data_IF_767172971528
#
_entry.id   IF_767172971528
#
_cell.length_a   1.000
_cell.length_b   1.000
_cell.length_c   1.000
_cell.angle_alpha   90.00
_cell.angle_beta   90.00
_cell.angle_gamma   90.00
#
_symmetry.space_group_name_H-M   'P 1'
#
loop_
_entity.id
_entity.type
_entity.pdbx_description
1 polymer ?
#
# COMPACT_ATOMS: atom_id res chain seq x y z
N UNK A 1 -34.49 40.29 1.60
CA UNK A 1 -33.10 40.31 0.94
C UNK A 1 -31.93 39.44 1.74
N UNK A 2 -31.77 38.16 1.19
CA UNK A 2 -31.06 36.86 2.38
C UNK A 2 -29.56 37.48 1.18
N UNK A 3 -28.28 37.88 1.80
CA UNK A 3 -26.74 37.93 1.26
C UNK A 3 -26.50 36.65 1.39
N UNK A 4 -26.57 35.73 0.54
CA UNK A 4 -25.83 34.71 0.73
C UNK A 4 -24.13 35.16 0.79
N UNK A 5 -23.66 34.91 2.02
CA UNK A 5 -22.16 34.66 1.70
C UNK A 5 -21.58 33.90 0.79
N UNK A 6 -21.19 33.74 -0.57
CA UNK A 6 -20.29 33.24 -0.90
C UNK A 6 -18.88 32.74 0.11
N UNK A 7 -18.95 31.77 0.37
CA UNK A 7 -17.61 31.38 1.09
C UNK A 7 -15.97 31.31 0.11
N UNK A 8 -15.73 32.00 0.45
CA UNK A 8 -14.72 32.00 -1.23
C UNK A 8 -13.69 31.25 -0.57
N UNK A 9 -13.59 30.14 -1.44
CA UNK A 9 -13.23 28.50 -1.59
C UNK A 9 -11.73 28.90 -1.74
N UNK A 10 -11.06 29.74 -0.82
CA UNK A 10 -9.41 29.69 -1.15
C UNK A 10 -9.07 28.27 -0.70
N UNK A 11 -8.46 27.44 -1.80
CA UNK A 11 -7.78 26.17 -1.75
C UNK A 11 -8.53 24.95 -2.06
N UNK A 12 -9.09 25.49 -3.55
CA UNK A 12 -9.90 25.14 -4.70
C UNK A 12 -9.48 24.55 -5.95
N UNK A 13 -7.35 24.64 -5.55
CA UNK A 13 -6.73 24.24 -6.92
C UNK A 13 -6.77 22.59 -7.05
N UNK A 14 -6.72 22.22 -7.74
CA UNK A 14 -6.28 20.65 -8.65
C UNK A 14 -5.57 20.65 -7.87
N UNK A 15 -3.96 21.44 -7.99
CA UNK A 15 -2.26 21.21 -7.76
C UNK A 15 -2.31 20.78 -6.25
N UNK A 16 -2.97 21.70 -5.66
CA UNK A 16 -3.26 21.22 -3.60
C UNK A 16 -3.49 19.97 -3.48
N UNK A 17 -4.28 19.84 -3.97
CA UNK A 17 -4.89 18.13 -4.12
C UNK A 17 -3.77 17.19 -4.49
N UNK A 18 -3.47 17.39 -5.74
CA UNK A 18 -2.21 16.65 -6.19
C UNK A 18 -0.78 16.69 -5.44
N UNK A 19 -0.63 17.75 -5.06
CA UNK A 19 0.71 17.49 -4.19
C UNK A 19 0.11 16.54 -2.37
N UNK A 20 -0.66 16.99 -1.85
CA UNK A 20 -1.36 15.94 -0.51
C UNK A 20 -1.20 14.45 -1.08
N UNK A 21 -1.67 14.34 -2.42
CA UNK A 21 -1.81 13.22 -3.03
C UNK A 21 -0.31 11.97 -2.95
N UNK A 22 0.35 12.82 -3.57
CA UNK A 22 2.03 12.63 -4.30
C UNK A 22 2.77 12.31 -3.01
N UNK A 23 2.75 13.58 -2.09
CA UNK A 23 3.25 13.30 -0.61
C UNK A 23 2.81 11.72 0.06
N UNK A 24 1.09 11.62 0.42
CA UNK A 24 0.68 9.97 0.73
C UNK A 24 1.62 8.91 -0.35
N UNK A 25 1.51 9.14 -1.28
CA UNK A 25 1.86 8.07 -2.22
C UNK A 25 3.32 7.85 -2.00
N UNK A 26 4.17 8.42 -2.00
CA UNK A 26 5.51 8.56 -1.42
C UNK A 26 5.83 8.33 0.04
N UNK A 27 4.84 7.95 0.73
CA UNK A 27 4.97 7.97 2.51
C UNK A 27 4.38 6.30 2.11
N UNK A 28 3.55 5.93 1.52
CA UNK A 28 2.88 4.71 1.31
C UNK A 28 3.80 3.89 0.65
N UNK A 29 4.44 4.12 -0.39
CA UNK A 29 6.08 3.36 -0.93
C UNK A 29 7.00 2.85 -0.24
N UNK A 30 7.31 3.89 0.79
CA UNK A 30 8.62 3.76 2.43
C UNK A 30 8.12 2.75 2.80
N UNK A 31 6.86 2.56 3.78
CA UNK A 31 6.31 1.95 4.37
C UNK A 31 5.80 0.61 4.34
N UNK A 32 5.71 0.21 2.61
CA UNK A 32 5.46 -0.83 2.19
C UNK A 32 6.73 -1.80 1.88
N UNK A 33 7.42 -0.45 1.28
CA UNK A 33 8.99 -0.92 1.69
C UNK A 33 10.20 -1.32 2.81
N UNK A 34 10.03 -1.05 3.93
CA UNK A 34 10.22 -0.91 4.96
C UNK A 34 9.57 -2.16 5.76
N UNK A 35 8.23 -2.04 6.11
CA UNK A 35 7.25 -2.74 6.52
C UNK A 35 6.49 -3.80 5.98
N UNK A 36 6.84 -4.32 4.56
CA UNK A 36 6.00 -4.86 3.75
C UNK A 36 6.56 -6.71 4.19
N UNK A 37 7.80 -6.96 4.62
CA UNK A 37 8.41 -8.16 5.46
C UNK A 37 7.48 -8.75 6.21
N UNK A 38 7.20 -7.15 6.95
CA UNK A 38 7.02 -7.54 8.95
C UNK A 38 5.55 -7.51 8.53
N UNK A 39 4.36 -6.95 8.01
CA UNK A 39 3.12 -7.31 7.89
C UNK A 39 2.63 -8.70 7.25
N UNK A 40 4.03 -8.79 6.26
CA UNK A 40 3.51 -10.13 5.36
C UNK A 40 3.50 -11.42 6.72
N UNK A 41 5.29 -11.30 7.26
CA UNK A 41 5.16 -12.14 8.41
C UNK A 41 3.98 -12.45 9.64
N UNK A 42 3.54 -11.26 10.32
CA UNK A 42 2.72 -11.35 11.30
C UNK A 42 1.04 -12.30 9.94
N UNK A 43 0.94 -11.45 8.87
CA UNK A 43 -0.24 -11.98 8.59
C UNK A 43 -0.28 -13.67 8.51
N UNK A 44 0.83 -14.01 7.44
CA UNK A 44 1.08 -15.18 7.41
C UNK A 44 1.40 -16.31 8.80
N UNK A 45 1.23 -15.85 9.76
CA UNK A 45 1.75 -16.69 11.38
C UNK A 45 -0.03 -16.52 11.47
N UNK A 46 -0.97 -15.77 11.10
CA UNK A 46 -2.37 -15.66 11.43
C UNK A 46 -3.43 -16.26 10.16
N UNK A 47 -2.86 -16.46 9.06
CA UNK A 47 -3.02 -17.23 8.04
C UNK A 47 -2.19 -18.54 8.39
N UNK A 48 -2.35 -19.18 8.68
CA UNK A 48 -1.52 -20.38 9.26
C UNK A 48 -2.18 -21.06 10.59
N UNK A 49 -2.28 -20.07 11.28
CA UNK A 49 -3.92 -20.32 12.46
C UNK A 49 -4.82 -20.80 12.13
N UNK A 50 -5.44 -19.66 10.98
CA UNK A 50 -6.57 -19.56 10.42
C UNK A 50 -7.21 -20.83 9.41
N UNK A 51 -6.18 -21.25 8.66
CA UNK A 51 -5.96 -22.01 7.69
C UNK A 51 -4.87 -23.44 8.40
N UNK A 52 -4.96 -24.30 8.51
CA UNK A 52 -4.37 -25.15 8.92
C UNK A 52 -4.14 -26.74 7.54
N UNK A 53 -4.61 -25.98 6.54
CA UNK A 53 -3.95 -26.27 5.15
C UNK A 53 -2.46 -26.18 4.37
N UNK A 54 -2.96 -26.66 3.27
CA UNK A 54 -1.54 -26.83 2.12
C UNK A 54 -1.79 -24.89 1.76
N UNK A 55 -2.42 -24.29 2.35
CA UNK A 55 -2.64 -22.73 1.69
C UNK A 55 -1.08 -21.93 2.81
N UNK A 56 -1.44 -22.44 3.89
CA UNK A 56 -0.37 -21.84 4.72
C UNK A 56 1.23 -21.97 4.67
N UNK A 57 1.40 -23.44 3.54
CA UNK A 57 2.59 -23.73 3.23
C UNK A 57 3.17 -22.56 2.18
N UNK A 58 2.31 -22.25 0.88
CA UNK A 58 2.11 -21.33 0.11
C UNK A 58 2.56 -19.93 0.23
N UNK A 59 2.27 -19.65 1.63
CA UNK A 59 2.49 -18.56 2.20
C UNK A 59 3.56 -17.82 2.64
N UNK A 60 3.75 -19.20 3.40
CA UNK A 60 5.79 -19.34 4.01
C UNK A 60 6.64 -18.96 2.70
N UNK A 61 6.15 -19.86 1.79
CA UNK A 61 7.07 -19.75 0.50
C UNK A 61 6.92 -18.83 -0.11
N UNK A 62 5.96 -18.10 -0.09
CA UNK A 62 5.87 -16.37 -0.62
C UNK A 62 6.88 -15.44 0.56
N UNK A 63 7.01 -15.34 1.46
CA UNK A 63 8.05 -15.10 2.31
C UNK A 63 9.45 -15.25 2.01
N UNK A 64 9.83 -16.09 1.59
CA UNK A 64 11.32 -16.15 1.34
C UNK A 64 11.65 -15.56 -0.15
N UNK A 65 10.89 -14.68 -0.58
CA UNK A 65 11.22 -13.60 -1.97
C UNK A 65 10.70 -12.12 -0.75
N UNK A 66 11.88 -11.63 -0.22
CA UNK A 66 11.58 -10.42 0.59
C UNK A 66 10.83 -9.26 -0.56
N UNK A 67 10.42 -8.38 0.03
CA UNK A 67 9.81 -7.23 -0.33
C UNK A 67 10.36 -6.67 -1.21
N UNK A 68 11.33 -6.11 -1.53
CA UNK A 68 12.59 -5.92 -2.37
C UNK A 68 12.57 -6.31 -3.56
N UNK A 69 12.18 -7.92 -3.47
CA UNK A 69 12.58 -8.78 -4.26
C UNK A 69 11.09 -8.59 -5.72
N UNK A 70 9.78 -8.95 -4.69
CA UNK A 70 8.65 -8.98 -5.35
C UNK A 70 8.31 -7.88 -6.28
N UNK A 71 8.70 -6.48 -5.68
CA UNK A 71 8.83 -5.28 -6.18
C UNK A 71 9.48 -5.22 -7.64
N UNK A 72 10.50 -6.18 -7.96
CA UNK A 72 12.01 -5.77 -8.77
C UNK A 72 11.29 -6.96 -9.76
N UNK A 73 10.31 -8.51 -9.54
CA UNK A 73 9.74 -9.15 -10.51
C UNK A 73 9.30 -8.67 -10.96
N UNK A 74 7.75 -7.67 -10.39
CA UNK A 74 7.32 -6.87 -10.60
C UNK A 74 6.99 -6.09 -12.05
N UNK A 75 8.65 -5.13 -12.22
CA UNK A 75 9.35 -4.39 -12.92
C UNK A 75 9.55 -5.01 -14.11
N UNK A 76 9.79 -6.23 -13.98
CA UNK A 76 11.04 -6.80 -15.26
C UNK A 76 10.22 -7.83 -15.94
N UNK A 77 8.49 -8.08 -15.59
CA UNK A 77 7.76 -8.76 -16.92
C UNK A 77 6.48 -8.60 -16.00
N UNK A 78 5.50 -7.63 -16.91
CA UNK A 78 4.01 -7.40 -16.48
C UNK A 78 2.83 -8.35 -16.34
N UNK A 79 3.55 -9.33 -16.53
CA UNK A 79 2.83 -11.01 -16.69
C UNK A 79 3.02 -11.54 -15.33
N UNK A 80 1.87 -11.58 -14.57
CA UNK A 80 1.84 -12.66 -13.77
C UNK A 80 0.36 -13.32 -14.18
#
# INVERSE_FOLDING_TARGET
MRKNKQKHQSGQTMVEYIIIVVIIAIAAIAIFGVFGDTIRAKLSGAVHEMDSGDHATAAEQALQKGSADWLKDMTKDGSK
#
